data_IF_330625907003
#
_entry.id   IF_330625907003
#
_cell.length_a   1.000
_cell.length_b   1.000
_cell.length_c   1.000
_cell.angle_alpha   90.00
_cell.angle_beta   90.00
_cell.angle_gamma   90.00
#
_symmetry.space_group_name_H-M   'P 1'
#
loop_
_entity.id
_entity.type
_entity.pdbx_description
1 polymer ?
#
# COMPACT_ATOMS: atom_id res chain seq x y z
N UNK A 1 15.39 -4.92 -14.01
CA UNK A 1 16.44 -4.88 -12.12
C UNK A 1 17.40 -4.90 -12.96
N UNK A 2 18.35 -3.66 -12.04
CA UNK A 2 19.69 -3.49 -12.03
C UNK A 2 20.24 -3.30 -11.01
N UNK A 3 21.22 -3.89 -10.26
CA UNK A 3 22.19 -3.93 -9.29
C UNK A 3 23.03 -2.54 -10.09
N UNK A 4 23.40 -1.59 -9.15
CA UNK A 4 24.09 -0.11 -9.67
C UNK A 4 23.42 0.47 -10.58
N UNK A 5 22.68 0.25 -11.21
CA UNK A 5 22.01 0.43 -12.68
C UNK A 5 20.82 1.81 -12.03
N UNK A 6 20.83 2.50 -10.94
CA UNK A 6 20.07 3.71 -11.04
C UNK A 6 21.37 4.75 -11.24
N UNK A 7 21.01 5.41 -11.88
CA UNK A 7 22.30 7.18 -12.09
C UNK A 7 21.32 8.06 -10.92
N UNK A 8 22.57 8.26 -9.85
CA UNK A 8 22.11 9.05 -8.81
C UNK A 8 22.64 10.27 -8.81
N UNK A 9 22.07 11.64 -8.71
CA UNK A 9 22.58 12.98 -8.27
C UNK A 9 23.63 13.32 -7.46
N UNK A 10 24.64 13.94 -7.32
CA UNK A 10 25.81 14.22 -6.33
C UNK A 10 25.50 14.26 -4.82
N UNK A 11 24.07 14.26 -4.83
CA UNK A 11 23.70 14.65 -3.24
C UNK A 11 23.08 12.83 -2.99
N UNK A 12 23.10 11.49 -3.92
CA UNK A 12 22.54 10.67 -3.76
C UNK A 12 21.12 10.53 -4.10
N UNK A 13 20.22 11.22 -4.05
CA UNK A 13 19.08 11.10 -5.40
C UNK A 13 19.23 10.34 -6.56
N UNK A 14 18.20 9.15 -6.85
CA UNK A 14 17.86 9.08 -8.37
C UNK A 14 17.04 10.06 -8.85
N UNK A 15 18.00 9.54 -10.46
CA UNK A 15 17.32 10.55 -11.54
C UNK A 15 16.34 10.06 -11.87
N UNK A 16 15.50 10.79 -12.07
CA UNK A 16 13.97 10.28 -12.36
C UNK A 16 13.80 10.32 -14.26
N UNK A 17 13.39 9.58 -14.55
CA UNK A 17 13.00 9.31 -16.10
C UNK A 17 11.81 10.31 -16.51
N UNK A 18 11.64 10.48 -17.36
CA UNK A 18 10.22 11.41 -18.33
C UNK A 18 9.17 10.95 -17.79
N UNK A 19 8.21 11.17 -17.23
CA UNK A 19 6.59 10.68 -16.44
C UNK A 19 7.07 9.39 -15.48
N UNK A 20 7.95 9.38 -14.62
CA UNK A 20 8.58 8.71 -13.59
C UNK A 20 8.17 9.79 -12.11
N UNK A 21 7.06 9.54 -11.42
CA UNK A 21 7.44 9.96 -10.19
C UNK A 21 7.52 9.90 -8.97
N UNK A 22 8.35 10.89 -8.10
CA UNK A 22 8.53 10.12 -6.70
C UNK A 22 7.36 10.21 -5.67
N UNK A 23 7.34 8.99 -4.75
CA UNK A 23 6.31 8.85 -4.05
C UNK A 23 6.63 9.17 -2.60
N UNK A 24 7.50 8.35 -2.43
CA UNK A 24 7.95 7.99 -0.95
C UNK A 24 9.99 8.73 -0.92
N UNK A 25 10.67 9.27 -0.03
CA UNK A 25 11.98 8.79 -0.17
C UNK A 25 11.85 8.78 1.56
N UNK A 26 12.52 7.65 1.76
CA UNK A 26 12.73 7.37 3.18
C UNK A 26 14.16 7.14 3.91
N UNK A 27 14.63 8.04 4.20
CA UNK A 27 16.20 7.59 5.13
C UNK A 27 16.64 6.71 6.61
N UNK A 28 17.38 5.95 6.53
CA UNK A 28 17.57 4.92 7.67
C UNK A 28 16.73 3.85 7.28
N UNK A 29 16.97 3.30 5.95
CA UNK A 29 16.37 1.62 5.64
C UNK A 29 17.49 1.41 5.62
N UNK A 30 17.37 -0.19 6.89
CA UNK A 30 18.46 -1.39 6.48
C UNK A 30 18.06 -2.05 5.66
N UNK A 31 18.42 -2.75 4.49
CA UNK A 31 18.25 -3.74 3.45
C UNK A 31 19.02 -5.09 3.39
N UNK A 32 18.32 -5.58 3.50
CA UNK A 32 19.43 -7.41 3.39
C UNK A 32 18.38 -7.94 1.89
N UNK A 33 19.57 -8.36 1.24
CA UNK A 33 18.99 -8.90 0.26
C UNK A 33 19.56 -10.56 -0.18
N UNK A 34 19.38 -11.69 0.06
CA UNK A 34 19.65 -13.30 -0.21
C UNK A 34 18.97 -13.84 -1.45
N UNK A 35 20.20 -14.29 -1.69
CA UNK A 35 19.73 -15.25 -3.37
C UNK A 35 20.41 -16.54 -3.26
N UNK A 36 19.98 -17.67 -4.14
CA UNK A 36 20.66 -18.69 -4.10
C UNK A 36 20.68 -19.34 -2.49
N UNK A 37 19.76 -20.64 -2.19
CA UNK A 37 20.04 -21.48 -1.12
C UNK A 37 20.21 -22.49 -1.31
N UNK A 38 20.72 -23.24 -2.31
CA UNK A 38 20.82 -24.04 -3.68
C UNK A 38 22.08 -24.47 -4.10
N UNK A 39 22.39 -25.94 -4.43
CA UNK A 39 23.64 -26.16 -4.78
C UNK A 39 23.20 -26.10 -6.35
N UNK A 40 24.72 -25.77 -6.96
CA UNK A 40 25.74 -25.46 -6.52
C UNK A 40 25.57 -23.51 -6.28
N UNK A 41 26.62 -23.06 -5.47
CA UNK A 41 26.09 -21.99 -4.62
C UNK A 41 26.61 -21.22 -5.08
N UNK A 42 25.99 -20.55 -6.00
CA UNK A 42 25.61 -19.72 -6.84
C UNK A 42 24.81 -18.52 -6.24
N UNK A 43 25.13 -17.80 -5.50
CA UNK A 43 24.06 -16.57 -4.99
C UNK A 43 24.50 -15.48 -4.84
N UNK A 44 23.76 -14.47 -4.63
CA UNK A 44 24.22 -12.84 -3.89
C UNK A 44 23.70 -12.35 -3.22
N UNK A 45 23.97 -12.55 -1.60
CA UNK A 45 24.44 -11.62 -0.72
C UNK A 45 24.41 -10.51 -0.31
N UNK A 46 23.69 -9.21 -0.04
CA UNK A 46 24.01 -7.82 -0.40
C UNK A 46 23.43 -7.53 1.57
N UNK A 47 24.08 -7.14 1.98
CA UNK A 47 23.56 -6.47 3.29
C UNK A 47 23.97 -5.09 3.46
N UNK A 48 23.14 -4.33 4.26
CA UNK A 48 23.41 -2.60 4.00
C UNK A 48 22.97 -2.31 5.15
N UNK A 49 23.52 -1.27 6.21
CA UNK A 49 22.76 -1.23 7.38
C UNK A 49 22.00 0.15 7.78
N UNK A 50 22.10 0.80 6.61
CA UNK A 50 21.46 2.42 6.43
C UNK A 50 21.65 2.55 5.12
N UNK A 51 20.84 3.16 5.05
CA UNK A 51 20.41 3.78 3.35
C UNK A 51 19.52 4.46 2.98
N UNK A 52 18.94 4.86 1.63
CA UNK A 52 17.73 5.75 1.28
C UNK A 52 16.61 4.71 0.86
N UNK A 53 15.87 4.45 1.13
CA UNK A 53 14.65 4.24 -0.03
C UNK A 53 13.86 4.88 -0.56
N UNK A 54 13.52 4.86 -2.19
CA UNK A 54 13.07 5.22 -2.97
C UNK A 54 11.82 4.73 -3.27
N UNK A 55 10.75 5.52 -3.62
CA UNK A 55 9.56 4.27 -4.26
C UNK A 55 8.80 5.74 -5.59
N UNK A 56 9.12 4.83 -6.48
CA UNK A 56 8.62 5.69 -7.54
C UNK A 56 7.31 5.04 -8.55
N UNK A 57 6.28 5.68 -9.13
CA UNK A 57 5.46 5.02 -9.86
C UNK A 57 5.87 3.49 -10.72
N UNK A 58 7.20 3.87 -11.21
CA UNK A 58 7.86 2.47 -11.90
C UNK A 58 8.48 1.64 -11.02
N UNK A 59 9.44 2.20 -10.08
CA UNK A 59 10.53 1.36 -9.87
C UNK A 59 11.00 1.52 -7.78
N UNK A 60 11.01 0.80 -7.66
CA UNK A 60 11.77 0.65 -5.95
C UNK A 60 13.07 0.55 -6.37
N UNK A 61 13.86 1.93 -5.53
CA UNK A 61 15.64 2.29 -5.63
C UNK A 61 15.83 2.20 -4.24
N UNK A 62 16.87 1.61 -3.95
CA UNK A 62 17.19 1.54 -2.93
C UNK A 62 18.45 2.06 -2.96
N UNK A 63 19.35 3.03 -2.51
CA UNK A 63 20.80 3.33 -2.19
C UNK A 63 21.41 3.24 -0.80
N UNK A 64 22.43 2.76 -0.81
CA UNK A 64 23.37 2.13 0.57
C UNK A 64 24.06 3.84 1.09
N UNK A 65 24.01 3.55 2.53
CA UNK A 65 24.80 4.70 2.47
C UNK A 65 25.39 4.68 4.22
N UNK A 66 27.11 4.43 4.37
CA UNK A 66 27.51 4.96 2.95
C UNK A 66 27.89 3.83 1.56
N UNK A 67 28.18 4.57 0.64
CA UNK A 67 28.31 3.86 -0.57
C UNK A 67 29.11 2.32 -0.45
N UNK A 68 29.00 1.09 -0.72
CA UNK A 68 29.40 0.09 -0.70
C UNK A 68 30.35 -0.45 -1.73
N UNK A 69 31.52 -1.08 -1.81
CA UNK A 69 32.32 -1.10 -3.13
C UNK A 69 31.89 -2.39 -3.93
N UNK A 70 30.89 -3.31 -3.34
CA UNK A 70 30.12 -4.49 -3.96
C UNK A 70 28.55 -4.06 -4.03
N UNK A 71 28.25 -2.90 -3.70
CA UNK A 71 26.67 -2.40 -3.74
C UNK A 71 26.27 -1.26 -3.16
N UNK A 72 26.17 -0.36 -4.05
CA UNK A 72 25.93 1.11 -4.14
C UNK A 72 24.31 1.15 -4.43
N UNK A 73 24.09 0.72 -5.10
CA UNK A 73 21.75 0.97 -5.38
C UNK A 73 21.55 -0.16 -5.72
N UNK A 74 20.03 -0.74 -5.18
CA UNK A 74 19.45 -1.66 -6.24
C UNK A 74 18.14 -0.98 -6.50
N UNK A 75 18.15 -1.37 -7.63
CA UNK A 75 16.61 -0.54 -8.83
C UNK A 75 16.25 -1.81 -9.32
N UNK A 76 14.35 -1.93 -8.51
CA UNK A 76 13.93 -2.59 -8.57
C UNK A 76 12.46 -2.17 -9.48
N UNK A 77 12.08 -2.30 -10.66
CA UNK A 77 10.33 -2.26 -11.01
C UNK A 77 9.74 -2.94 -9.98
N UNK A 78 8.34 -2.28 -10.26
CA UNK A 78 7.06 -2.54 -9.56
C UNK A 78 6.69 -4.62 -8.94
N UNK A 79 6.75 -4.23 -10.79
CA UNK A 79 6.52 -5.72 -11.36
C UNK A 79 7.22 -7.07 -10.57
N UNK A 80 8.13 -6.70 -10.48
CA UNK A 80 9.33 -7.71 -10.11
C UNK A 80 9.69 -8.18 -8.81
N UNK A 81 8.74 -6.98 -7.81
CA UNK A 81 8.86 -7.39 -6.87
C UNK A 81 7.51 -7.69 -6.24
N UNK A 82 7.40 -9.37 -6.03
CA UNK A 82 6.09 -10.13 -5.62
C UNK A 82 5.69 -10.32 -3.90
N UNK A 83 4.82 -11.12 -3.49
CA UNK A 83 5.14 -11.34 -2.00
C UNK A 83 5.45 -10.26 -1.18
N UNK A 84 5.18 -9.36 -1.81
CA UNK A 84 5.33 -7.96 -0.54
C UNK A 84 4.62 -8.30 0.88
N UNK A 85 5.17 -8.39 1.99
CA UNK A 85 4.38 -8.51 3.08
C UNK A 85 5.57 -7.25 3.95
N UNK A 86 4.70 -6.56 4.74
CA UNK A 86 4.95 -5.83 6.15
C UNK A 86 4.87 -6.89 7.58
N UNK A 87 5.89 -6.68 8.14
CA UNK A 87 5.96 -7.56 9.40
C UNK A 87 6.11 -6.47 10.74
N UNK A 88 4.98 -5.78 11.53
CA UNK A 88 4.94 -5.28 12.80
C UNK A 88 5.54 -5.95 13.62
N UNK A 89 6.38 -6.18 13.92
CA UNK A 89 6.87 -6.80 15.81
C UNK A 89 6.42 -5.79 16.44
N UNK A 90 5.98 -6.17 17.65
CA UNK A 90 5.54 -4.82 19.20
C UNK A 90 7.05 -4.24 19.12
N UNK A 91 8.29 -5.41 19.59
CA UNK A 91 9.58 -4.65 20.02
C UNK A 91 10.54 -4.25 19.07
N UNK A 92 9.92 -4.40 17.80
CA UNK A 92 11.24 -4.33 17.15
C UNK A 92 10.59 -3.23 15.82
N UNK A 93 11.83 -2.64 14.67
CA UNK A 93 11.56 -2.20 13.89
C UNK A 93 10.51 -2.82 12.54
N UNK A 94 9.71 -2.29 12.10
CA UNK A 94 8.82 -2.86 10.72
C UNK A 94 9.83 -3.01 9.35
N UNK A 95 9.28 -4.23 9.41
CA UNK A 95 10.44 -4.45 8.15
C UNK A 95 9.47 -4.98 6.94
N UNK A 96 9.59 -4.83 5.93
CA UNK A 96 8.97 -5.36 4.67
C UNK A 96 9.34 -6.13 4.05
N UNK A 97 9.45 -7.36 3.89
CA UNK A 97 9.73 -8.47 2.75
C UNK A 97 9.18 -9.08 2.14
N UNK A 98 9.52 -8.91 0.40
CA UNK A 98 9.38 -9.29 -0.61
C UNK A 98 10.40 -10.03 -1.41
N UNK A 99 9.63 -10.90 -2.80
CA UNK A 99 10.53 -11.75 -3.22
C UNK A 99 10.79 -10.53 -4.25
N UNK A 100 11.81 -10.74 -5.17
CA UNK A 100 12.83 -10.18 -6.04
C UNK A 100 13.21 -11.35 -7.15
N UNK A 101 12.23 -11.43 -8.36
CA UNK A 101 12.24 -11.66 -9.66
C UNK A 101 13.71 -10.88 -10.59
N UNK A 102 14.71 -11.86 -10.97
CA UNK A 102 15.92 -11.46 -11.39
C UNK A 102 15.48 -11.01 -13.03
N UNK A 103 16.01 -10.39 -13.72
CA UNK A 103 15.35 -10.14 -15.23
C UNK A 103 17.01 -10.05 -16.00
N UNK A 104 16.85 -10.32 -17.48
CA UNK A 104 18.16 -11.04 -18.18
C UNK A 104 18.93 -9.59 -18.04
N UNK A 105 20.38 -9.63 -17.65
CA UNK A 105 21.13 -8.55 -17.68
C UNK A 105 21.28 -7.62 -16.74
N UNK A 106 20.29 -7.85 -15.79
CA UNK A 106 20.50 -7.14 -14.69
C UNK A 106 20.84 -7.56 -13.51
N UNK A 107 22.34 -8.27 -13.71
CA UNK A 107 22.68 -8.75 -12.42
C UNK A 107 22.19 -9.36 -11.13
N UNK A 108 21.27 -9.32 -11.23
CA UNK A 108 21.11 -10.41 -10.69
C UNK A 108 20.66 -11.98 -11.39
N UNK A 109 21.36 -12.86 -10.93
CA UNK A 109 20.82 -13.95 -11.63
C UNK A 109 19.69 -14.78 -11.03
N UNK A 110 19.71 -15.22 -9.50
CA UNK A 110 18.44 -15.53 -8.95
C UNK A 110 17.70 -15.15 -8.46
N UNK A 111 16.13 -15.95 -8.56
CA UNK A 111 15.12 -14.97 -7.27
C UNK A 111 15.81 -15.61 -5.76
N UNK A 112 15.45 -14.23 -5.45
CA UNK A 112 16.22 -13.37 -3.96
C UNK A 112 15.14 -13.10 -2.83
N UNK A 113 15.27 -12.92 -2.03
CA UNK A 113 14.36 -12.21 -1.08
C UNK A 113 15.45 -11.12 -0.51
N UNK A 114 14.53 -9.63 -0.60
CA UNK A 114 14.81 -8.51 0.13
C UNK A 114 13.83 -8.00 1.55
N UNK A 115 14.68 -7.57 1.86
CA UNK A 115 13.96 -7.62 3.60
C UNK A 115 14.27 -5.75 3.65
N UNK A 116 13.49 -5.15 3.84
CA UNK A 116 13.63 -3.32 4.19
C UNK A 116 13.40 -3.58 5.69
N UNK A 117 14.60 -3.32 6.88
CA UNK A 117 14.01 -2.66 8.22
C UNK A 117 14.20 -1.33 8.06
N UNK A 118 12.97 -0.85 8.69
CA UNK A 118 12.98 0.59 8.73
C UNK A 118 12.67 1.13 10.34
N UNK A 119 13.95 1.72 10.58
CA UNK A 119 14.45 2.17 11.85
C UNK A 119 13.16 3.55 12.63
N UNK A 120 13.51 4.27 11.57
CA UNK A 120 12.40 5.85 11.96
C UNK A 120 11.19 6.03 11.26
N UNK A 121 10.58 4.37 11.45
CA UNK A 121 9.81 4.73 10.29
C UNK A 121 9.30 4.90 9.24
N UNK A 122 7.67 5.02 9.03
CA UNK A 122 7.54 5.20 7.20
C UNK A 122 7.62 3.73 6.60
N UNK A 123 7.53 2.35 7.42
CA UNK A 123 7.29 1.28 6.81
C UNK A 123 6.01 0.95 6.58
N UNK A 124 4.77 1.16 7.18
CA UNK A 124 3.38 1.53 6.86
C UNK A 124 3.26 2.29 5.90
N UNK A 125 3.43 3.46 5.30
CA UNK A 125 3.50 4.34 4.32
C UNK A 125 3.79 3.72 2.85
N UNK A 126 4.94 3.46 2.93
CA UNK A 126 5.91 2.36 2.34
C UNK A 126 4.85 0.76 1.90
N UNK A 127 4.81 0.43 2.30
CA UNK A 127 4.25 -0.92 2.16
C UNK A 127 2.38 0.04 1.25
N UNK A 128 1.93 0.26 1.80
CA UNK A 128 0.08 0.62 1.55
C UNK A 128 0.71 1.51 -0.08
N UNK A 129 1.61 2.43 -0.12
CA UNK A 129 1.56 3.25 -1.14
C UNK A 129 2.48 2.21 -2.13
N UNK A 130 3.26 1.22 -2.30
CA UNK A 130 3.47 0.34 -2.63
C UNK A 130 2.46 -0.63 -3.46
N UNK A 131 1.89 -0.91 -2.22
CA UNK A 131 0.68 -1.72 -2.63
C UNK A 131 -0.38 -1.32 -3.98
N UNK A 132 -0.88 0.15 -3.84
CA UNK A 132 -1.36 1.12 -4.55
C UNK A 132 -1.15 1.38 -5.80
N UNK A 133 0.62 1.43 -6.11
CA UNK A 133 1.25 1.77 -7.38
C UNK A 133 1.41 0.52 -7.88
N UNK A 134 1.68 -1.16 -7.61
CA UNK A 134 1.77 -1.94 -8.08
C UNK A 134 0.32 -2.48 -8.48
N UNK A 135 -1.01 -2.07 -7.84
CA UNK A 135 -2.01 -2.39 -8.48
C UNK A 135 -2.75 -1.74 -9.25
N UNK A 136 -2.50 -0.48 -9.90
CA UNK A 136 -2.42 0.49 -10.96
C UNK A 136 -1.58 0.25 -12.14
N UNK A 137 -0.53 -0.30 -11.99
CA UNK A 137 0.62 -0.99 -12.99
C UNK A 137 -0.15 -2.63 -13.30
N UNK A 138 -0.09 -3.09 -12.75
CA UNK A 138 -0.76 -4.81 -12.80
C UNK A 138 -2.31 -4.96 -13.01
N UNK A 139 -3.22 -4.00 -13.09
CA UNK A 139 -4.33 -4.49 -12.99
C UNK A 139 -4.95 -5.02 -11.90
N UNK A 140 -4.43 -5.72 -11.11
CA UNK A 140 -4.63 -6.57 -9.75
C UNK A 140 -5.74 -5.47 -8.91
N UNK A 141 -6.88 -5.74 -8.49
CA UNK A 141 -7.65 -5.10 -7.29
C UNK A 141 -7.09 -5.52 -6.42
N UNK A 142 -6.64 -4.57 -5.49
CA UNK A 142 -6.08 -5.01 -4.11
C UNK A 142 -7.39 -5.83 -3.28
N UNK A 143 -6.87 -6.71 -2.67
CA UNK A 143 -7.52 -8.11 -1.79
C UNK A 143 -8.81 -7.11 -0.85
N UNK A 144 -8.69 -6.05 -0.61
CA UNK A 144 -9.04 -5.51 0.53
C UNK A 144 -10.45 -4.27 -0.31
N UNK A 145 -10.70 -4.65 -1.32
CA UNK A 145 -11.68 -3.82 -2.19
C UNK A 145 -12.19 -4.90 -3.12
N UNK A 146 -12.92 -5.77 -2.51
CA UNK A 146 -13.91 -6.46 -2.89
C UNK A 146 -15.20 -5.67 -2.95
N UNK A 147 -15.71 -4.59 -3.69
CA UNK A 147 -16.91 -3.95 -4.02
C UNK A 147 -18.03 -4.64 -2.94
N UNK A 148 -18.72 -3.78 -2.13
CA UNK A 148 -19.80 -4.47 -1.02
C UNK A 148 -20.62 -4.50 -1.89
N UNK A 149 -21.38 -5.89 -1.84
CA UNK A 149 -22.24 -6.13 -2.76
C UNK A 149 -23.48 -5.43 -2.99
N UNK A 150 -23.39 -5.05 -4.63
CA UNK A 150 -24.03 -3.87 -4.97
C UNK A 150 -26.13 -4.72 -4.50
N UNK A 151 -26.54 -4.15 -3.37
CA UNK A 151 -27.93 -4.40 -2.96
C UNK A 151 -28.98 -3.66 -4.54
N UNK A 152 -29.34 -5.14 -5.19
CA UNK A 152 -29.90 -4.81 -6.36
C UNK A 152 -31.60 -4.86 -5.25
N UNK A 153 -32.09 -3.65 -5.68
CA UNK A 153 -33.48 -3.44 -5.23
C UNK A 153 -34.62 -4.55 -5.86
N UNK A 154 -35.09 -5.60 -4.75
CA UNK A 154 -36.09 -6.18 -5.54
C UNK A 154 -37.25 -5.34 -5.59
N UNK A 155 -37.25 -5.33 -7.63
CA UNK A 155 -38.59 -4.96 -8.03
C UNK A 155 -39.59 -5.49 -7.88
N UNK A 156 -40.50 -5.24 -7.11
CA UNK A 156 -41.89 -5.45 -6.75
C UNK A 156 -42.56 -5.75 -7.99
N UNK A 157 -42.26 -6.01 -9.02
CA UNK A 157 -43.36 -6.59 -9.96
C UNK A 157 -43.19 -7.80 -10.76
N UNK A 158 -43.98 -8.19 -10.85
CA UNK A 158 -44.67 -10.10 -11.81
C UNK A 158 -43.52 -11.16 -11.26
N UNK A 159 -45.06 -12.12 -10.74
CA UNK A 159 -44.95 -13.80 -10.92
C UNK A 159 -44.35 -14.25 -11.98
N UNK A 160 -43.77 -15.40 -11.22
CA UNK A 160 -43.29 -16.45 -11.94
C UNK A 160 -42.41 -17.18 -11.40
N UNK A 161 -42.63 -18.24 -10.77
CA UNK A 161 -41.89 -19.37 -9.97
C UNK A 161 -41.79 -20.35 -11.06
N UNK A 162 -40.49 -20.93 -11.02
CA UNK A 162 -40.31 -22.15 -11.33
C UNK A 162 -41.08 -23.69 -10.74
N UNK A 163 -40.86 -24.10 -11.72
CA UNK A 163 -42.02 -25.55 -11.08
C UNK A 163 -40.51 -26.44 -10.06
N UNK A 164 -40.37 -26.62 -8.71
CA UNK A 164 -39.13 -27.13 -8.09
C UNK A 164 -40.10 -28.25 -7.69
N UNK A 165 -39.74 -29.47 -8.21
CA UNK A 165 -39.87 -30.82 -7.74
C UNK A 165 -38.72 -30.60 -6.66
N UNK A 166 -39.07 -30.89 -5.16
CA UNK A 166 -38.37 -31.70 -4.19
C UNK A 166 -38.92 -31.41 -2.82
N UNK A 167 -39.35 -32.85 -2.45
CA UNK A 167 -39.72 -32.82 -1.10
C UNK A 167 -38.20 -32.03 0.16
N UNK A 168 -38.92 -31.26 0.38
CA UNK A 168 -37.90 -30.72 1.48
C UNK A 168 -38.54 -30.85 3.06
N UNK A 169 -37.80 -31.33 4.25
CA UNK A 169 -38.92 -31.37 5.45
C UNK A 169 -38.86 -29.80 6.18
N UNK A 170 -40.52 -29.31 6.51
CA UNK A 170 -40.57 -28.42 7.06
C UNK A 170 -40.30 -28.58 8.63
N UNK A 171 -39.57 -27.59 8.89
CA UNK A 171 -39.06 -27.39 10.29
C UNK A 171 -39.77 -25.49 10.77
N UNK A 172 -41.21 -25.67 11.34
CA UNK A 172 -41.26 -24.15 12.08
C UNK A 172 -40.36 -23.78 12.89
N UNK A 173 -39.84 -22.88 12.45
CA UNK A 173 -39.13 -22.01 13.79
C UNK A 173 -40.14 -20.92 13.63
N UNK A 174 -40.99 -20.37 15.06
CA UNK A 174 -41.81 -19.35 15.50
C UNK A 174 -40.85 -18.07 15.32
N UNK A 175 -41.35 -17.12 14.76
CA UNK A 175 -41.09 -15.88 14.36
C UNK A 175 -40.96 -15.34 15.73
N UNK A 176 -40.01 -13.83 15.92
CA UNK A 176 -40.06 -13.29 16.51
C UNK A 176 -41.30 -11.94 16.54
N UNK A 177 -41.64 -11.70 17.75
CA UNK A 177 -42.36 -10.91 17.81
C UNK A 177 -41.98 -9.22 17.44
N UNK A 178 -42.86 -8.69 16.42
CA UNK A 178 -42.81 -7.26 15.87
C UNK A 178 -42.60 -6.41 16.98
N UNK A 179 -41.22 -5.96 16.81
CA UNK A 179 -40.88 -4.69 17.74
C UNK A 179 -41.31 -3.42 16.89
N UNK A 180 -42.60 -2.87 17.91
CA UNK A 180 -43.61 -1.57 17.48
C UNK A 180 -42.52 -0.47 17.87
N UNK A 181 -41.64 0.40 16.90
CA UNK A 181 -41.23 1.32 17.03
C UNK A 181 -42.19 2.16 17.22
N UNK A 182 -42.19 3.32 18.30
CA UNK A 182 -43.51 4.54 18.68
C UNK A 182 -42.67 5.58 17.56
N UNK A 183 -43.54 5.94 16.60
CA UNK A 183 -42.86 7.26 16.33
C UNK A 183 -42.72 8.25 17.20
N UNK A 184 -41.85 8.94 17.32
CA UNK A 184 -41.71 10.57 17.70
C UNK A 184 -41.25 11.53 16.95
N UNK A 185 -41.83 11.94 16.74
CA UNK A 185 -42.02 13.66 15.52
C UNK A 185 -40.23 14.35 15.58
N UNK A 186 -40.00 15.05 14.71
CA UNK A 186 -38.79 15.65 14.33
C UNK A 186 -38.67 17.37 15.89
N UNK A 187 -37.98 18.02 15.66
CA UNK A 187 -38.24 19.37 16.18
C UNK A 187 -38.13 20.31 15.19
N UNK A 188 -38.69 21.30 15.62
CA UNK A 188 -39.07 22.33 14.55
C UNK A 188 -37.51 23.02 14.15
N UNK A 189 -37.59 23.38 13.30
CA UNK A 189 -36.77 24.15 12.28
C UNK A 189 -36.50 25.90 13.25
N UNK A 190 -35.57 26.32 13.45
CA UNK A 190 -35.07 28.11 13.55
C UNK A 190 -34.80 28.67 12.32
N UNK A 191 -35.49 29.10 11.95
CA UNK A 191 -35.03 29.90 10.59
C UNK A 191 -34.21 31.66 11.26
N UNK A 192 -32.97 31.42 10.97
CA UNK A 192 -32.07 33.34 11.00
C UNK A 192 -32.12 32.92 9.72
N UNK A 193 -32.12 35.03 9.15
CA UNK A 193 -32.28 35.71 8.20
C UNK A 193 -31.02 35.93 8.37
N UNK A 194 -30.12 36.81 7.39
CA UNK A 194 -28.70 36.73 6.96
C UNK A 194 -28.65 38.98 7.11
N UNK A 195 -28.38 39.28 7.67
CA UNK A 195 -28.44 41.00 7.72
C UNK A 195 -27.25 41.45 8.77
N UNK A 196 -25.69 41.57 8.24
CA UNK A 196 -25.21 43.28 8.05
C UNK A 196 -24.84 43.31 9.74
N UNK A 197 -23.18 43.66 10.02
CA UNK A 197 -22.70 44.89 10.18
C UNK A 197 -21.21 44.30 10.96
N UNK A 198 -20.11 44.95 10.14
CA UNK A 198 -19.13 45.94 10.81
C UNK A 198 -18.66 45.68 12.16
N UNK A 199 -17.50 45.41 12.50
CA UNK A 199 -16.43 45.90 13.47
C UNK A 199 -14.88 45.74 13.57
N UNK A 200 -13.90 46.53 13.01
CA UNK A 200 -13.02 46.50 13.27
C UNK A 200 -11.97 46.28 13.91
N UNK A 201 -10.45 46.05 13.80
CA UNK A 201 -9.38 45.14 13.57
C UNK A 201 -8.41 46.39 14.53
N UNK A 202 -8.00 45.89 15.91
CA UNK A 202 -7.65 46.52 16.48
C UNK A 202 -6.09 45.22 16.86
N UNK A 203 -4.62 46.21 16.65
CA UNK A 203 -3.32 45.81 16.22
C UNK A 203 -2.59 45.93 17.72
N UNK A 204 -1.70 45.23 18.44
CA UNK A 204 -1.35 45.47 19.74
C UNK A 204 -0.04 45.84 19.11
N UNK A 205 0.93 47.12 19.98
CA UNK A 205 1.54 47.80 19.57
C UNK A 205 3.16 47.27 20.09
N UNK A 206 3.99 47.17 19.27
CA UNK A 206 5.69 46.70 20.12
C UNK A 206 5.87 47.85 21.58
N UNK A 207 6.52 46.85 22.60
CA UNK A 207 7.78 46.96 22.99
C UNK A 207 8.84 45.93 23.48
#
# INVERSE_FOLDING_TARGET
>A
MSLNGAILNPDGTPVLIVGEKLFLNQGGVLMEYESGNGYPGQGNNFYSQKGHLFLTNRRVIYVSHPPMDYFRNLNVPLENLKGGTLQQPWFQANCYQATVQPVPNGGLTLQGQVKFSFKEGGGFEFSSMFMQLRSRVTGDTLPHEEPLPLYSPTDSSSSAAPPRTGIAPVFPMPLPPAFSEPSSAPPPQASFDPQASSTTAEVPPNY
#
